data_IF_056300862570
#
_entry.id   IF_056300862570
#
_cell.length_a   1.000
_cell.length_b   1.000
_cell.length_c   1.000
_cell.angle_alpha   90.00
_cell.angle_beta   90.00
_cell.angle_gamma   90.00
#
_symmetry.space_group_name_H-M   'P 1'
#
loop_
_entity.id
_entity.type
_entity.pdbx_description
1 polymer ?
#
# COMPACT_ATOMS: atom_id res chain seq x y z
N UNK A 1 23.19 -3.98 -14.37
CA UNK A 1 22.56 -3.11 -13.41
C UNK A 1 21.33 -2.63 -14.49
N UNK A 2 21.37 -2.36 -16.04
CA UNK A 2 21.23 -1.86 -17.00
C UNK A 2 19.97 -3.10 -17.00
N UNK A 3 19.66 -3.98 -16.89
CA UNK A 3 18.66 -5.44 -16.58
C UNK A 3 17.66 -4.75 -15.79
N UNK A 4 18.13 -4.47 -14.09
CA UNK A 4 16.98 -4.22 -12.85
C UNK A 4 16.39 -2.61 -13.00
N UNK A 5 17.36 -2.00 -13.69
CA UNK A 5 16.60 -0.62 -14.03
C UNK A 5 16.12 -0.39 -14.69
N UNK A 6 15.87 -1.41 -15.82
CA UNK A 6 15.16 -1.49 -17.13
C UNK A 6 13.60 -2.13 -16.08
N UNK A 7 13.08 -2.91 -15.64
CA UNK A 7 12.67 -3.57 -15.06
C UNK A 7 11.71 -2.79 -13.75
N UNK A 8 12.48 -2.16 -13.41
CA UNK A 8 11.97 -1.29 -12.53
C UNK A 8 11.21 0.03 -12.83
N UNK A 9 11.72 0.71 -13.71
CA UNK A 9 10.93 1.40 -14.90
C UNK A 9 10.25 0.85 -15.54
N UNK A 10 9.92 -0.61 -16.01
CA UNK A 10 8.72 -0.64 -16.38
C UNK A 10 7.78 -0.97 -15.63
N UNK A 11 8.02 -1.56 -14.21
CA UNK A 11 7.21 -1.64 -13.25
C UNK A 11 6.28 -0.27 -12.72
N UNK A 12 7.47 0.56 -12.32
CA UNK A 12 6.87 1.97 -12.16
C UNK A 12 5.95 2.38 -13.13
N UNK A 13 6.06 2.64 -14.31
CA UNK A 13 5.27 2.98 -15.57
C UNK A 13 4.00 2.63 -15.44
N UNK A 14 3.83 0.70 -15.43
CA UNK A 14 2.79 0.39 -15.37
C UNK A 14 1.69 0.96 -14.24
N UNK A 15 2.40 0.65 -13.24
CA UNK A 15 1.83 1.04 -11.58
C UNK A 15 0.93 2.47 -11.78
N UNK A 16 2.12 3.45 -12.24
CA UNK A 16 1.51 5.03 -12.51
C UNK A 16 1.08 5.10 -13.65
N UNK A 17 0.88 4.06 -14.44
CA UNK A 17 -0.12 4.46 -15.50
C UNK A 17 -1.53 3.91 -15.33
N UNK A 18 -1.47 2.63 -14.09
CA UNK A 18 -2.95 2.07 -13.63
C UNK A 18 -3.52 2.79 -12.95
N UNK A 19 -2.77 3.57 -11.91
CA UNK A 19 -3.45 4.73 -11.22
C UNK A 19 -3.60 6.00 -11.73
N UNK A 20 -3.06 6.39 -12.57
CA UNK A 20 -3.64 8.05 -13.44
C UNK A 20 -4.75 7.40 -14.49
N UNK A 21 -4.77 6.23 -14.78
CA UNK A 21 -5.97 5.65 -15.59
C UNK A 21 -7.21 5.33 -14.35
N UNK A 22 -6.84 4.77 -13.10
CA UNK A 22 -8.30 4.95 -12.39
C UNK A 22 -8.14 6.58 -11.68
N UNK A 23 -7.61 7.24 -11.83
CA UNK A 23 -7.86 9.03 -12.05
C UNK A 23 -8.58 9.54 -12.79
N UNK A 24 -7.84 9.12 -13.82
CA UNK A 24 -9.26 9.47 -15.18
C UNK A 24 -10.16 9.09 -15.41
N UNK A 25 -10.65 7.80 -14.83
CA UNK A 25 -12.02 7.12 -15.05
C UNK A 25 -12.79 7.27 -13.48
N UNK A 26 -12.49 7.70 -12.84
CA UNK A 26 -12.88 8.78 -11.76
C UNK A 26 -13.32 9.86 -11.87
N UNK A 27 -12.43 10.81 -12.78
CA UNK A 27 -13.14 11.91 -12.79
C UNK A 27 -13.92 12.04 -13.80
N UNK A 28 -13.76 11.33 -14.76
CA UNK A 28 -14.75 11.08 -15.90
C UNK A 28 -15.72 11.31 -15.21
N UNK A 29 -16.00 10.02 -14.19
CA UNK A 29 -17.42 10.07 -13.75
C UNK A 29 -17.68 10.89 -13.31
N UNK A 30 -16.71 12.15 -12.31
CA UNK A 30 -17.59 13.00 -11.60
C UNK A 30 -17.67 14.29 -12.49
N UNK A 31 -17.21 13.91 -13.23
CA UNK A 31 -17.39 15.13 -14.71
C UNK A 31 -19.24 14.96 -15.80
N UNK A 32 -19.18 13.46 -15.89
CA UNK A 32 -20.74 13.10 -16.50
C UNK A 32 -21.94 13.19 -15.15
N UNK A 33 -21.39 13.44 -13.58
CA UNK A 33 -22.66 13.39 -12.66
C UNK A 33 -22.43 15.11 -12.36
N UNK A 34 -21.72 15.28 -12.75
CA UNK A 34 -21.81 17.26 -12.68
C UNK A 34 -22.29 17.94 -13.95
N UNK A 35 -21.74 17.73 -15.06
CA UNK A 35 -22.86 17.79 -16.48
C UNK A 35 -24.43 17.77 -16.50
N UNK A 36 -25.01 17.25 -15.50
CA UNK A 36 -26.47 16.18 -15.19
C UNK A 36 -26.74 15.78 -16.72
N UNK A 37 -25.59 14.71 -17.80
CA UNK A 37 -25.73 14.32 -18.63
C UNK A 37 -27.21 12.79 -18.49
N UNK A 38 -27.48 13.24 -19.60
CA UNK A 38 -28.55 12.19 -19.66
C UNK A 38 -28.18 10.59 -19.68
N UNK A 39 -28.63 10.10 -18.63
CA UNK A 39 -28.31 8.35 -18.18
C UNK A 39 -28.38 7.78 -19.10
N UNK A 40 -28.92 7.94 -19.78
CA UNK A 40 -29.51 6.93 -21.00
C UNK A 40 -28.15 7.13 -22.31
N UNK A 41 -27.69 8.15 -22.26
CA UNK A 41 -26.35 8.47 -23.08
C UNK A 41 -24.93 7.17 -23.45
N UNK A 42 -24.99 6.75 -24.20
CA UNK A 42 -23.68 5.89 -24.55
C UNK A 42 -22.53 6.54 -23.56
N UNK A 43 -22.16 7.32 -23.70
CA UNK A 43 -21.14 7.95 -23.31
C UNK A 43 -20.70 7.37 -21.59
N UNK A 44 -22.33 8.30 -21.21
CA UNK A 44 -22.58 7.82 -19.97
C UNK A 44 -22.08 6.54 -19.14
N UNK A 45 -23.10 6.11 -19.69
CA UNK A 45 -23.31 4.49 -19.46
C UNK A 45 -21.67 3.74 -19.73
N UNK A 46 -21.05 3.93 -20.76
CA UNK A 46 -19.77 3.62 -20.84
C UNK A 46 -18.58 4.45 -19.52
N UNK A 47 -18.98 4.90 -19.45
CA UNK A 47 -18.16 5.77 -18.15
C UNK A 47 -18.61 5.18 -16.58
N UNK A 48 -19.66 4.76 -16.44
CA UNK A 48 -20.60 4.39 -15.25
C UNK A 48 -19.70 2.28 -15.21
N UNK A 49 -20.15 1.84 -16.60
CA UNK A 49 -19.51 0.47 -16.25
C UNK A 49 -18.12 0.36 -15.79
N UNK A 50 -17.18 1.20 -16.04
CA UNK A 50 -15.48 1.27 -15.79
C UNK A 50 -15.53 1.45 -14.64
N UNK A 51 -16.32 2.97 -14.24
CA UNK A 51 -16.03 3.34 -12.59
C UNK A 51 -16.73 2.28 -11.54
N UNK A 52 -17.80 2.27 -11.61
CA UNK A 52 -18.55 1.57 -10.77
C UNK A 52 -18.07 0.24 -9.77
N UNK A 53 -17.41 -0.36 -10.93
CA UNK A 53 -17.06 -1.74 -10.23
C UNK A 53 -15.82 -0.93 -9.28
N UNK A 54 -15.14 0.07 -8.97
CA UNK A 54 -14.09 0.37 -8.15
C UNK A 54 -15.02 1.48 -7.02
N UNK A 55 -15.85 1.80 -7.94
CA UNK A 55 -16.93 2.82 -6.26
C UNK A 55 -17.26 2.21 -6.01
N UNK A 56 -18.09 1.09 -5.69
CA UNK A 56 -18.89 0.03 -5.10
C UNK A 56 -18.07 0.01 -3.94
N UNK A 57 -17.24 -0.80 -3.74
CA UNK A 57 -16.60 -1.32 -2.84
C UNK A 57 -15.87 -0.38 -1.50
N UNK A 58 -15.65 0.80 -2.20
CA UNK A 58 -15.56 2.10 -1.42
C UNK A 58 -16.13 2.42 -1.05
N UNK A 59 -17.91 2.58 -1.69
CA UNK A 59 -19.00 3.18 -1.45
C UNK A 59 -20.00 1.96 0.22
N UNK A 60 -19.41 0.83 0.15
CA UNK A 60 -19.42 0.13 0.92
C UNK A 60 -19.19 0.08 2.50
N UNK A 61 -17.65 0.38 1.80
CA UNK A 61 -16.68 1.01 3.32
C UNK A 61 -17.31 2.48 4.18
N UNK A 62 -17.53 3.08 3.42
CA UNK A 62 -17.66 4.34 3.87
C UNK A 62 -19.44 4.17 4.73
N UNK A 63 -20.19 3.81 3.80
CA UNK A 63 -21.37 3.17 4.71
C UNK A 63 -21.41 2.90 5.93
N UNK A 64 -20.55 1.84 5.83
CA UNK A 64 -19.65 1.02 7.23
C UNK A 64 -19.41 1.87 8.57
N UNK A 65 -18.77 3.35 8.05
CA UNK A 65 -18.50 4.09 8.96
C UNK A 65 -19.34 5.33 9.12
N UNK A 66 -20.45 5.08 8.45
CA UNK A 66 -21.93 6.30 8.42
C UNK A 66 -21.38 7.50 7.79
N UNK A 67 -20.50 7.70 6.76
CA UNK A 67 -20.04 8.93 5.97
C UNK A 67 -20.99 8.80 4.55
N UNK A 68 -21.11 10.11 4.04
CA UNK A 68 -21.49 10.46 2.87
C UNK A 68 -20.75 10.02 1.88
N UNK A 69 -21.77 9.33 1.06
CA UNK A 69 -21.58 8.76 -0.39
C UNK A 69 -20.98 9.46 -1.72
N UNK A 70 -20.82 10.48 -1.21
CA UNK A 70 -20.21 11.55 -2.43
C UNK A 70 -19.11 11.83 -1.98
N UNK A 71 -18.66 11.30 -1.08
CA UNK A 71 -16.82 11.19 -0.83
C UNK A 71 -16.05 10.08 -1.86
N UNK A 72 -16.97 9.49 -2.12
CA UNK A 72 -16.41 7.75 -2.95
C UNK A 72 -15.46 8.13 -3.85
N UNK A 73 -15.45 8.50 -4.98
CA UNK A 73 -15.25 9.26 -5.92
C UNK A 73 -13.27 9.59 -5.37
N UNK A 74 -13.36 10.46 -4.53
CA UNK A 74 -11.87 10.94 -3.53
C UNK A 74 -11.25 9.96 -2.76
N UNK A 75 -12.49 8.99 -2.04
CA UNK A 75 -11.85 7.71 -1.20
C UNK A 75 -11.30 6.95 -2.52
N UNK A 76 -11.54 6.66 -3.23
CA UNK A 76 -11.23 5.89 -4.50
C UNK A 76 -10.18 6.22 -4.97
N UNK A 77 -9.79 7.12 -5.63
CA UNK A 77 -8.47 7.69 -5.62
C UNK A 77 -7.36 7.95 -4.50
N UNK A 78 -7.69 8.08 -3.48
CA UNK A 78 -7.01 7.73 -2.16
C UNK A 78 -6.35 5.92 -1.87
N UNK A 79 -7.42 5.72 -2.15
CA UNK A 79 -7.06 4.32 -2.12
C UNK A 79 -6.28 3.45 -3.53
N UNK A 80 -6.65 3.73 -4.27
CA UNK A 80 -5.67 3.41 -5.30
C UNK A 80 -4.04 3.93 -5.73
N UNK A 81 -4.22 5.35 -5.20
CA UNK A 81 -2.73 5.76 -5.01
C UNK A 81 -1.93 4.71 -3.65
N UNK A 82 -3.21 4.91 -2.53
CA UNK A 82 -2.21 4.08 -1.59
C UNK A 82 -2.28 2.34 -1.80
N UNK A 83 -2.26 2.17 -2.56
CA UNK A 83 -2.22 0.31 -3.02
C UNK A 83 -1.09 0.74 -3.89
N UNK A 84 -1.28 1.88 -5.10
CA UNK A 84 -0.45 1.84 -6.08
C UNK A 84 1.11 1.75 -5.65
N UNK A 85 1.12 2.60 -4.24
CA UNK A 85 2.45 2.96 -3.54
C UNK A 85 3.13 1.98 -2.71
N UNK A 86 2.28 1.46 -2.54
CA UNK A 86 2.24 -0.12 -1.05
C UNK A 86 2.89 -1.29 -2.75
N UNK A 87 2.77 -0.93 -4.00
CA UNK A 87 2.91 -2.00 -4.41
C UNK A 87 4.18 -1.83 -5.17
N UNK A 88 4.36 -0.05 -5.05
CA UNK A 88 5.99 -0.05 -5.61
C UNK A 88 7.00 -0.20 -4.46
N UNK A 89 6.24 0.00 -3.40
CA UNK A 89 7.34 -0.26 -2.07
C UNK A 89 7.41 -1.54 -1.78
N UNK A 90 6.72 -2.61 -2.11
CA UNK A 90 6.72 -4.08 -2.04
C UNK A 90 7.83 -4.31 -3.32
N UNK A 91 7.61 -3.83 -4.37
CA UNK A 91 8.37 -4.91 -5.88
C UNK A 91 10.44 -3.68 -5.33
N UNK A 92 10.12 -2.66 -5.12
CA UNK A 92 11.13 -1.83 -4.80
C UNK A 92 12.04 -2.26 -3.89
N UNK A 93 11.51 -2.72 -2.62
CA UNK A 93 11.99 -3.20 -1.37
C UNK A 93 12.38 -5.03 -2.08
N UNK A 94 11.90 -5.27 -2.71
CA UNK A 94 12.25 -6.81 -3.10
C UNK A 94 13.61 -6.71 -4.42
N UNK A 95 13.40 -5.66 -5.31
CA UNK A 95 14.29 -5.68 -6.11
C UNK A 95 15.28 -4.97 -5.44
N UNK A 96 15.44 -3.94 -4.69
CA UNK A 96 17.05 -3.76 -3.85
C UNK A 96 17.52 -4.53 -2.93
N UNK A 97 16.76 -5.45 -2.18
CA UNK A 97 17.45 -6.49 -1.36
C UNK A 97 17.91 -7.33 -2.07
N UNK A 98 17.23 -8.11 -3.15
CA UNK A 98 17.69 -9.55 -3.91
C UNK A 98 18.72 -8.41 -4.83
N UNK A 99 18.84 -7.32 -5.34
CA UNK A 99 19.96 -6.94 -6.24
C UNK A 99 21.20 -6.44 -5.25
N UNK A 100 21.01 -6.51 -4.18
CA UNK A 100 22.16 -6.20 -3.38
C UNK A 100 22.45 -7.53 -2.50
N UNK A 101 21.94 -8.27 -2.49
CA UNK A 101 22.54 -9.93 -2.19
C UNK A 101 23.31 -10.64 -3.16
N UNK A 102 22.70 -10.14 -4.46
CA UNK A 102 23.34 -10.70 -5.30
C UNK A 102 24.74 -9.58 -5.64
N UNK A 103 24.44 -8.40 -5.81
CA UNK A 103 26.05 -7.71 -5.69
C UNK A 103 26.91 -8.20 -5.07
N UNK A 104 26.38 -8.34 -3.49
CA UNK A 104 27.24 -8.48 -2.18
C UNK A 104 28.06 -9.79 -2.10
N UNK A 105 27.32 -10.73 -2.79
CA UNK A 105 27.96 -12.23 -3.35
C UNK A 105 28.66 -12.49 -4.04
N UNK A 106 28.45 -11.26 -5.28
CA UNK A 106 29.48 -11.28 -6.58
C UNK A 106 31.18 -10.76 -5.75
N UNK A 107 30.95 -9.38 -4.72
CA UNK A 107 32.34 -9.13 -3.84
C UNK A 107 32.63 -9.42 -3.02
N UNK A 108 31.84 -10.53 -2.27
CA UNK A 108 32.28 -11.62 -1.21
C UNK A 108 32.36 -10.25 0.30
N UNK A 109 31.28 -9.66 -0.31
CA UNK A 109 31.06 -8.68 0.77
C UNK A 109 30.10 -9.02 1.78
N UNK A 110 30.23 -10.24 3.10
CA UNK A 110 29.83 -10.54 4.09
C UNK A 110 28.68 -9.39 5.01
N UNK A 111 29.44 -8.18 5.28
CA UNK A 111 29.14 -7.13 6.16
C UNK A 111 27.18 -6.86 5.42
N UNK A 112 27.70 -6.46 3.66
CA UNK A 112 26.42 -6.32 2.85
C UNK A 112 25.46 -7.15 2.85
N UNK A 113 25.72 -8.44 2.56
CA UNK A 113 24.98 -9.08 2.43
C UNK A 113 23.88 -9.36 4.08
N UNK A 114 24.21 -9.54 4.49
CA UNK A 114 23.65 -9.75 6.12
C UNK A 114 22.84 -8.31 5.97
N UNK A 115 23.18 -7.05 5.91
CA UNK A 115 22.79 -5.67 5.92
C UNK A 115 21.34 -5.82 4.87
N UNK A 116 21.38 -6.29 3.44
CA UNK A 116 20.77 -6.25 2.87
C UNK A 116 19.56 -7.28 3.11
N UNK A 117 19.95 -8.81 3.53
CA UNK A 117 18.85 -9.88 4.34
C UNK A 117 18.14 -8.82 5.33
N UNK A 118 18.69 -8.22 6.52
CA UNK A 118 17.99 -7.44 7.23
C UNK A 118 17.35 -6.66 6.89
N UNK A 119 17.39 -5.91 5.98
CA UNK A 119 16.41 -4.57 5.43
C UNK A 119 15.42 -5.24 4.64
N UNK A 120 15.77 -6.28 4.13
CA UNK A 120 14.56 -7.36 3.28
C UNK A 120 13.41 -7.75 4.36
N UNK A 121 13.91 -8.43 5.59
CA UNK A 121 13.23 -8.69 6.52
C UNK A 121 12.15 -7.55 7.30
N UNK A 122 13.22 -6.56 7.51
CA UNK A 122 12.07 -5.24 8.23
C UNK A 122 11.41 -4.62 7.05
N UNK A 123 11.67 -4.55 5.80
CA UNK A 123 10.53 -3.90 4.26
C UNK A 123 9.24 -4.80 4.63
N UNK A 124 9.49 -6.34 4.25
CA UNK A 124 8.54 -7.35 4.37
C UNK A 124 7.36 -7.02 5.75
N UNK A 125 7.88 -6.86 6.72
CA UNK A 125 7.57 -6.73 8.09
C UNK A 125 6.75 -5.57 8.15
N UNK A 126 7.27 -4.46 8.00
CA UNK A 126 6.53 -3.33 7.49
C UNK A 126 5.34 -3.23 6.39
N UNK A 127 5.25 -3.86 5.20
CA UNK A 127 4.39 -4.37 4.58
C UNK A 127 3.22 -4.99 5.32
N UNK A 128 3.44 -5.96 5.80
CA UNK A 128 2.84 -6.77 6.60
C UNK A 128 1.65 -6.46 7.30
N UNK A 129 2.82 -4.96 8.55
CA UNK A 129 1.96 -3.92 8.91
C UNK A 129 1.03 -2.90 7.86
N UNK A 130 1.25 -2.66 7.36
CA UNK A 130 0.44 -1.51 6.20
C UNK A 130 -0.67 -2.09 5.85
N UNK A 131 -0.31 -3.56 5.55
CA UNK A 131 -1.15 -4.78 4.71
C UNK A 131 -2.57 -4.90 6.23
N UNK A 132 -2.15 -4.99 7.12
CA UNK A 132 -2.95 -5.55 8.05
C UNK A 132 -4.10 -4.12 8.37
N UNK A 133 -3.39 -2.56 8.42
CA UNK A 133 -4.26 -1.30 8.63
C UNK A 133 -4.83 -1.09 7.05
N UNK A 134 -4.60 -1.80 5.95
CA UNK A 134 -5.53 -1.12 4.76
C UNK A 134 -6.56 -2.46 4.95
N UNK A 135 -6.45 -3.41 5.15
CA UNK A 135 -7.53 -4.75 5.08
C UNK A 135 -8.48 -4.56 6.57
N UNK A 136 -8.23 -3.82 7.46
CA UNK A 136 -8.94 -3.46 8.81
C UNK A 136 -9.83 -2.35 8.62
N UNK A 137 -9.61 -1.59 7.17
CA UNK A 137 -10.77 -0.84 7.07
C UNK A 137 -12.11 -1.36 6.14
N UNK A 138 -11.96 -2.40 5.69
CA UNK A 138 -13.15 -3.48 5.06
C UNK A 138 -13.73 -4.56 6.00
N UNK A 139 -13.29 -3.97 7.24
CA UNK A 139 -14.39 -5.16 8.48
C UNK A 139 -13.99 -6.54 7.89
N UNK A 140 -12.68 -6.61 7.51
CA UNK A 140 -12.42 -8.32 7.34
C UNK A 140 -11.89 -8.88 8.55
N UNK A 141 -11.96 -8.89 9.88
CA UNK A 141 -11.38 -9.53 10.80
C UNK A 141 -11.74 -11.44 10.40
N UNK A 142 -12.50 -11.31 9.90
CA UNK A 142 -12.87 -13.18 9.87
C UNK A 142 -12.34 -13.69 9.18
N UNK A 143 -11.55 -12.90 7.68
CA UNK A 143 -10.72 -13.83 6.47
C UNK A 143 -9.63 -14.45 7.39
N UNK A 144 -9.05 -15.54 6.65
CA UNK A 144 -7.65 -16.24 7.07
C UNK A 144 -6.39 -15.11 6.86
N UNK A 145 -6.38 -14.27 5.64
CA UNK A 145 -5.32 -13.44 5.28
C UNK A 145 -5.29 -12.29 6.98
N UNK A 146 -6.23 -11.84 7.67
CA UNK A 146 -6.27 -10.84 8.11
C UNK A 146 -6.03 -11.52 9.84
N UNK A 147 -6.42 -13.03 9.92
CA UNK A 147 -5.79 -13.93 11.06
C UNK A 147 -4.45 -13.77 10.97
N UNK A 148 -3.79 -14.35 9.80
CA UNK A 148 -2.20 -14.16 10.01
C UNK A 148 -1.56 -13.28 9.68
N UNK A 149 -1.91 -12.22 8.78
CA UNK A 149 -1.36 -11.00 9.77
C UNK A 149 -1.09 -10.74 11.08
N UNK A 150 -2.84 -10.62 11.73
CA UNK A 150 -2.49 -10.34 13.31
C UNK A 150 -1.51 -11.23 13.93
N UNK A 151 -1.75 -13.12 13.52
CA UNK A 151 -0.73 -13.35 14.04
C UNK A 151 0.72 -13.05 14.16
N UNK A 152 0.93 -12.63 12.94
CA UNK A 152 2.63 -12.39 12.55
C UNK A 152 2.65 -10.95 13.04
N UNK A 153 1.94 -9.64 13.11
CA UNK A 153 2.04 -8.75 13.61
C UNK A 153 1.85 -8.43 15.05
N UNK A 154 0.99 -8.91 15.78
CA UNK A 154 0.97 -8.91 17.05
C UNK A 154 1.69 -9.10 18.01
N UNK A 155 2.73 -10.14 18.27
CA UNK A 155 3.56 -10.26 18.81
C UNK A 155 4.65 -9.14 19.17
N UNK A 156 4.46 -8.17 18.16
CA UNK A 156 5.36 -6.85 17.86
C UNK A 156 4.45 -5.47 18.26
N UNK A 157 2.89 -5.39 17.83
CA UNK A 157 2.33 -4.32 18.42
C UNK A 157 1.49 -4.20 19.39
N UNK A 158 1.41 -5.60 20.29
CA UNK A 158 1.25 -5.71 21.51
C UNK A 158 1.53 -4.79 22.62
N UNK A 159 2.80 -5.25 22.65
CA UNK A 159 3.75 -4.23 23.71
C UNK A 159 3.79 -3.09 23.37
N UNK A 160 3.68 -2.48 22.20
CA UNK A 160 3.38 -0.82 22.09
C UNK A 160 1.96 -0.52 22.32
N UNK A 161 1.07 -1.57 21.85
CA UNK A 161 -0.69 -0.99 22.13
C UNK A 161 -0.79 -0.72 24.02
N UNK A 162 0.08 -2.01 24.37
CA UNK A 162 0.03 -2.13 26.30
C UNK A 162 0.55 -0.36 26.90
N UNK A 163 1.33 0.02 25.93
CA UNK A 163 2.53 1.41 26.73
C UNK A 163 1.74 2.69 26.03
N UNK A 164 0.76 2.41 24.84
CA UNK A 164 0.32 3.96 24.35
C UNK A 164 -1.17 3.74 24.45
N UNK A 165 -1.24 4.57 25.39
CA UNK A 165 -3.36 4.73 25.26
C UNK A 165 -3.35 4.98 24.28
N UNK A 166 -4.60 3.92 23.75
CA UNK A 166 -5.70 4.12 22.55
C UNK A 166 -6.01 5.89 22.32
N UNK A 167 -5.83 6.63 20.99
CA UNK A 167 -6.49 7.47 20.73
C UNK A 167 -7.97 7.35 20.21
N UNK A 168 -8.80 7.31 21.14
CA UNK A 168 -10.13 6.93 20.59
C UNK A 168 -10.07 5.85 20.12
N UNK A 169 -10.90 5.89 18.71
CA UNK A 169 -11.14 4.33 18.16
C UNK A 169 -9.34 4.15 17.57
N UNK A 170 -9.05 4.57 17.18
CA UNK A 170 -7.71 4.24 16.39
C UNK A 170 -6.24 4.05 16.85
N UNK A 171 -6.02 2.86 16.41
CA UNK A 171 -4.38 2.43 17.04
C UNK A 171 -3.54 3.43 16.53
N UNK A 172 -2.59 3.68 17.12
CA UNK A 172 -1.54 4.64 16.74
C UNK A 172 -0.27 3.68 16.44
N UNK A 173 -0.63 2.05 17.54
CA UNK A 173 1.03 1.85 17.55
C UNK A 173 1.56 1.38 15.96
N UNK A 174 0.48 0.90 15.66
CA UNK A 174 1.39 0.35 14.02
C UNK A 174 2.31 1.57 13.25
N UNK A 175 1.60 2.78 13.26
CA UNK A 175 2.10 4.08 12.63
C UNK A 175 3.75 4.34 13.53
N UNK A 176 3.95 3.87 14.97
CA UNK A 176 4.99 4.08 15.77
C UNK A 176 5.62 3.19 15.38
N UNK A 177 5.44 1.34 14.80
CA UNK A 177 5.92 0.35 15.11
C UNK A 177 6.53 0.64 13.58
N UNK A 178 5.64 1.18 12.58
CA UNK A 178 6.64 1.14 11.02
C UNK A 178 7.60 2.74 11.35
N UNK A 179 7.17 3.45 12.00
CA UNK A 179 8.43 4.69 12.24
C UNK A 179 10.05 3.94 12.43
N UNK A 180 9.97 3.14 14.21
CA UNK A 180 10.93 2.35 14.25
C UNK A 180 11.56 1.57 13.72
N UNK A 181 10.47 0.88 12.31
CA UNK A 181 11.16 0.23 11.19
C UNK A 181 11.78 0.63 10.41
N UNK A 182 11.49 2.00 10.09
CA UNK A 182 12.17 2.70 9.06
C UNK A 182 13.40 3.40 9.66
N UNK A 183 13.37 3.33 11.14
CA UNK A 183 14.80 4.40 11.15
C UNK A 183 15.90 2.87 11.65
N UNK A 184 15.07 1.85 11.60
CA UNK A 184 16.49 0.72 11.20
C UNK A 184 16.74 0.33 10.23
N UNK A 185 15.60 0.35 9.15
CA UNK A 185 16.26 0.38 8.15
C UNK A 185 17.33 1.50 7.36
N UNK A 186 17.40 2.35 7.76
CA UNK A 186 17.78 3.39 7.63
C UNK A 186 19.25 3.33 8.19
N UNK A 187 19.62 3.01 9.67
CA UNK A 187 20.76 2.52 10.41
C UNK A 187 20.90 1.59 9.55
N UNK A 188 20.65 0.46 9.26
CA UNK A 188 20.93 -0.92 8.35
C UNK A 188 21.94 -0.21 7.05
N UNK A 189 21.23 0.71 6.16
CA UNK A 189 21.39 1.15 4.86
C UNK A 189 23.05 2.23 5.28
N UNK A 190 23.08 3.05 6.09
CA UNK A 190 24.19 3.55 6.27
C UNK A 190 25.20 3.10 7.05
N UNK A 191 24.95 2.18 7.50
CA UNK A 191 26.12 1.08 8.43
C UNK A 191 26.76 0.02 7.39
N UNK A 192 26.06 -0.64 7.49
CA UNK A 192 26.16 -2.70 6.91
C UNK A 192 26.26 -2.04 5.45
N UNK A 193 25.12 -1.14 4.32
CA UNK A 193 25.00 -1.22 2.78
C UNK A 193 25.94 -0.11 2.44
N UNK A 194 26.32 0.82 3.47
CA UNK A 194 27.32 1.92 2.83
C UNK A 194 28.74 1.69 2.20
#
# INVERSE_FOLDING_TARGET
MIIINLVWLLIWYLVVGAIVGVILLVLARVMVNYADMNPFSRTAVTIRQFSDPLLIPVRRILMSYGLDQKLAPFVTILIAILIGWLLLELVGSVVFTVGGVVTSLQRGALLSLAGYLLFGILAVFSLLIVARIVLSWGKSYGNRIMRFLVSVTEPILGPFRRMIPPLGMFDISPIIVLLILQLFQRAIAGTLIG
#
